data_IF_625723065687
#
_entry.id   IF_625723065687
#
_cell.length_a   1.000
_cell.length_b   1.000
_cell.length_c   1.000
_cell.angle_alpha   90.00
_cell.angle_beta   90.00
_cell.angle_gamma   90.00
#
_symmetry.space_group_name_H-M   'P 1'
#
loop_
_entity.id
_entity.type
_entity.pdbx_description
1 polymer ?
#
# COMPACT_ATOMS: atom_id res chain seq x y z
N UNK A 1 -13.44 17.26 9.86
CA UNK A 1 -12.32 17.86 10.26
C UNK A 1 -11.24 17.77 9.66
N UNK A 2 -10.54 18.49 8.84
CA UNK A 2 -9.37 18.98 8.00
C UNK A 2 -8.14 19.42 8.67
N UNK A 3 -7.53 18.06 9.08
CA UNK A 3 -6.20 18.31 9.64
C UNK A 3 -5.28 17.84 8.62
N UNK A 4 -4.27 17.94 8.98
CA UNK A 4 -3.48 18.16 7.79
C UNK A 4 -3.01 16.58 8.28
N UNK A 5 -2.83 15.72 7.54
CA UNK A 5 -2.29 14.37 7.29
C UNK A 5 -1.11 13.77 7.04
N UNK A 6 -0.36 14.48 7.84
CA UNK A 6 1.32 13.66 7.56
C UNK A 6 1.80 12.11 7.41
N UNK A 7 2.12 12.03 6.29
CA UNK A 7 3.05 10.69 5.84
C UNK A 7 3.52 9.94 7.07
N UNK A 8 3.48 8.98 7.72
CA UNK A 8 4.26 7.92 9.00
C UNK A 8 5.98 8.13 8.46
N UNK A 9 6.59 8.18 9.60
CA UNK A 9 8.29 8.86 9.43
C UNK A 9 8.15 6.68 8.94
N UNK A 10 9.19 6.79 8.06
CA UNK A 10 9.75 5.68 6.98
C UNK A 10 9.81 4.34 8.35
N UNK A 11 11.04 5.05 8.80
CA UNK A 11 11.23 3.90 10.45
C UNK A 11 10.08 3.32 11.00
N UNK A 12 9.19 4.17 11.38
CA UNK A 12 7.80 3.50 11.71
C UNK A 12 7.17 2.66 11.02
N UNK A 13 7.33 2.65 9.35
CA UNK A 13 6.18 1.78 8.28
C UNK A 13 7.23 0.50 8.77
N UNK A 14 8.85 0.89 8.25
CA UNK A 14 9.38 -0.76 7.88
C UNK A 14 9.17 -1.47 9.27
N UNK A 15 9.10 -1.04 10.16
CA UNK A 15 8.98 -1.46 11.80
C UNK A 15 7.65 -2.41 11.81
N UNK A 16 6.68 -2.00 11.52
CA UNK A 16 5.23 -2.45 11.20
C UNK A 16 5.50 -3.17 10.14
N UNK A 17 5.67 -3.70 8.94
CA UNK A 17 6.12 -4.71 8.12
C UNK A 17 6.96 -5.64 8.41
N UNK A 18 8.27 -5.06 8.69
CA UNK A 18 8.88 -6.07 9.25
C UNK A 18 8.37 -7.38 10.57
N UNK A 19 7.82 -6.46 11.35
CA UNK A 19 6.78 -7.37 11.95
C UNK A 19 5.65 -8.23 11.48
N UNK A 20 4.84 -8.15 10.66
CA UNK A 20 3.73 -8.68 10.29
C UNK A 20 4.38 -9.69 9.51
N UNK A 21 5.98 -9.51 8.30
CA UNK A 21 6.05 -10.42 7.79
C UNK A 21 7.28 -11.49 8.67
N UNK A 22 7.56 -11.02 9.64
CA UNK A 22 7.96 -12.42 10.87
C UNK A 22 7.15 -13.20 10.88
N UNK A 23 5.77 -12.49 11.55
CA UNK A 23 4.87 -13.19 11.99
C UNK A 23 4.12 -14.30 11.33
N UNK A 24 3.97 -13.77 9.85
CA UNK A 24 3.84 -14.58 8.43
C UNK A 24 4.66 -15.90 8.08
N UNK A 25 5.82 -15.32 8.63
CA UNK A 25 7.27 -16.06 8.27
C UNK A 25 7.41 -16.29 6.89
N UNK A 26 7.43 -14.82 6.23
CA UNK A 26 7.83 -15.04 4.77
C UNK A 26 8.59 -14.14 4.50
N UNK A 27 9.39 -14.29 3.35
CA UNK A 27 10.67 -13.14 3.06
C UNK A 27 9.89 -12.79 1.66
N UNK A 28 9.40 -11.49 2.03
CA UNK A 28 8.97 -10.54 0.63
C UNK A 28 9.44 -8.94 0.90
N UNK A 29 9.19 -8.54 -0.37
CA UNK A 29 9.43 -6.86 -0.56
C UNK A 29 7.78 -6.48 -0.68
N UNK A 30 7.64 -5.21 0.19
CA UNK A 30 6.67 -4.77 -0.24
C UNK A 30 6.82 -3.12 -0.46
N UNK A 31 6.29 -2.17 -0.98
CA UNK A 31 6.63 -0.82 -1.57
C UNK A 31 5.64 -0.36 -0.66
N UNK A 32 5.66 0.81 -0.21
CA UNK A 32 4.44 1.27 0.61
C UNK A 32 4.32 3.01 -0.06
N UNK A 33 3.44 3.79 -0.10
CA UNK A 33 3.38 4.96 -0.90
C UNK A 33 1.85 5.32 -0.26
N UNK A 34 2.01 6.62 0.68
CA UNK A 34 1.15 7.65 1.10
C UNK A 34 0.44 8.30 0.36
N UNK A 35 -0.31 8.50 0.04
CA UNK A 35 -1.64 9.40 -0.83
C UNK A 35 -2.14 10.31 -0.24
N UNK A 36 -2.68 11.28 -1.28
CA UNK A 36 -4.19 11.87 -0.79
C UNK A 36 -5.13 11.71 -1.02
N UNK A 37 -6.04 11.84 -1.19
CA UNK A 37 -7.70 11.44 -1.50
C UNK A 37 -7.95 11.63 -3.01
N UNK A 38 -7.58 12.72 -3.43
CA UNK A 38 -7.60 12.57 -4.92
C UNK A 38 -6.86 11.54 -5.77
N UNK A 39 -5.31 11.53 -5.25
CA UNK A 39 -4.83 10.32 -6.01
C UNK A 39 -5.32 9.23 -6.30
N UNK A 40 -5.72 8.62 -4.70
CA UNK A 40 -6.28 7.61 -4.24
C UNK A 40 -7.80 7.20 -4.60
N UNK A 41 -8.89 8.34 -5.20
CA UNK A 41 -9.51 8.21 -5.69
C UNK A 41 -9.43 7.84 -7.24
N UNK A 42 -8.38 8.34 -7.65
CA UNK A 42 -7.52 8.24 -9.36
C UNK A 42 -7.48 6.61 -9.46
N UNK A 43 -6.47 6.39 -8.49
CA UNK A 43 -5.47 5.10 -8.75
C UNK A 43 -6.90 3.64 -8.28
N UNK A 44 -8.07 4.05 -7.51
CA UNK A 44 -9.04 3.18 -7.64
C UNK A 44 -10.03 2.57 -8.39
N UNK A 45 -9.92 4.16 -9.24
CA UNK A 45 -10.78 4.47 -10.46
C UNK A 45 -10.17 3.37 -11.59
N UNK A 46 -8.86 3.73 -12.13
CA UNK A 46 -7.89 3.07 -12.85
C UNK A 46 -7.99 1.66 -12.75
N UNK A 47 -7.30 1.21 -11.59
CA UNK A 47 -7.21 -0.27 -11.29
C UNK A 47 -7.92 -1.41 -10.43
N UNK A 48 -8.94 -0.58 -9.93
CA UNK A 48 -10.14 -1.42 -9.21
C UNK A 48 -11.19 -0.96 -10.13
N UNK A 49 -11.58 -0.29 -10.76
CA UNK A 49 -12.81 0.24 -11.63
C UNK A 49 -13.97 1.08 -10.29
N UNK A 50 -13.68 1.26 -8.92
CA UNK A 50 -14.01 2.09 -8.20
C UNK A 50 -14.14 3.61 -7.87
N UNK A 51 -14.80 4.40 -8.43
CA UNK A 51 -14.95 5.80 -8.11
C UNK A 51 -15.18 6.32 -6.95
N UNK A 52 -14.26 5.90 -6.36
CA UNK A 52 -14.27 6.20 -4.50
C UNK A 52 -12.71 6.21 -4.03
N UNK A 53 -12.55 6.97 -2.90
CA UNK A 53 -11.54 6.83 -1.78
C UNK A 53 -11.65 5.32 -1.16
N UNK A 54 -10.65 4.91 -0.73
CA UNK A 54 -10.68 3.27 0.22
C UNK A 54 -9.25 4.10 0.87
N UNK A 55 -9.50 3.43 2.31
CA UNK A 55 -8.17 3.80 3.02
C UNK A 55 -6.88 2.62 2.67
N UNK A 56 -7.14 1.54 2.27
CA UNK A 56 -6.09 0.93 1.11
C UNK A 56 -6.33 0.49 0.10
N UNK A 57 -5.25 0.28 -1.49
CA UNK A 57 -4.98 -0.19 -2.09
C UNK A 57 -4.02 -1.13 -2.56
N UNK A 58 -4.13 -2.25 -2.66
CA UNK A 58 -3.23 -3.27 -3.10
C UNK A 58 -2.74 -3.90 -4.18
N UNK A 59 -1.36 -4.29 -4.94
CA UNK A 59 -1.03 -4.65 -5.91
C UNK A 59 -0.63 -5.83 -5.62
N UNK A 60 -0.41 -6.88 -6.24
CA UNK A 60 0.60 -8.02 -5.61
C UNK A 60 1.78 -7.29 -7.14
N UNK A 61 3.24 -7.87 -6.47
CA UNK A 61 3.75 -7.26 -7.45
C UNK A 61 4.14 -9.24 -8.60
N UNK A 62 3.98 -9.08 -9.78
CA UNK A 62 4.00 -10.25 -10.54
C UNK A 62 5.61 -10.36 -10.64
N UNK A 63 6.20 -11.68 -10.70
CA UNK A 63 7.34 -11.58 -11.58
C UNK A 63 6.97 -11.74 -12.84
N UNK A 64 8.18 -11.54 -13.80
CA UNK A 64 8.56 -11.78 -15.26
C UNK A 64 8.10 -13.32 -15.17
N UNK A 65 6.38 -13.45 -15.88
CA UNK A 65 6.02 -15.08 -15.77
C UNK A 65 4.84 -15.06 -15.23
N UNK A 66 3.96 -14.26 -14.33
CA UNK A 66 2.92 -13.99 -14.17
C UNK A 66 2.58 -14.89 -12.94
N UNK A 67 3.33 -15.21 -12.01
CA UNK A 67 3.03 -15.82 -11.18
C UNK A 67 3.29 -15.10 -9.75
N UNK A 68 2.49 -15.23 -8.63
CA UNK A 68 2.43 -14.05 -7.76
C UNK A 68 3.02 -14.82 -6.31
N UNK A 69 4.35 -13.49 -6.44
CA UNK A 69 5.08 -13.82 -5.13
C UNK A 69 4.71 -14.58 -4.05
#
# INVERSE_FOLDING_TARGET
MSGRRLPLPPGVVRRVVEAVLEGERREALVSITFLGQTAMRRLNAEHKGQDGPTDVLTFALHEPGGRAV
#
